data_IF_563748565447
#
_entry.id   IF_563748565447
#
_cell.length_a   1.000
_cell.length_b   1.000
_cell.length_c   1.000
_cell.angle_alpha   90.00
_cell.angle_beta   90.00
_cell.angle_gamma   90.00
#
_symmetry.space_group_name_H-M   'P 1'
#
loop_
_entity.id
_entity.type
_entity.pdbx_description
1 polymer ?
#
# COMPACT_ATOMS: atom_id res chain seq x y z
N UNK A 1 -14.70 -24.27 -10.67
CA UNK A 1 -16.50 -23.68 -11.43
C UNK A 1 -15.95 -23.56 -12.85
N UNK A 2 -17.01 -23.36 -13.47
CA UNK A 2 -16.91 -23.14 -14.84
C UNK A 2 -17.87 -21.73 -15.05
N UNK A 3 -17.92 -21.21 -16.38
CA UNK A 3 -18.52 -20.00 -16.62
C UNK A 3 -19.45 -19.91 -15.62
N UNK A 4 -20.89 -21.23 -15.95
CA UNK A 4 -21.89 -20.89 -14.62
C UNK A 4 -21.94 -21.06 -13.54
N UNK A 5 -22.96 -20.99 -13.09
CA UNK A 5 -23.45 -21.48 -11.37
C UNK A 5 -23.18 -22.88 -11.29
N UNK A 6 -22.20 -23.33 -10.47
CA UNK A 6 -22.19 -23.97 -10.20
C UNK A 6 -22.06 -24.53 -7.89
N UNK A 7 -22.97 -25.51 -7.67
CA UNK A 7 -23.39 -25.18 -6.83
C UNK A 7 -22.82 -26.82 -5.95
N UNK A 8 -22.66 -26.81 -5.03
CA UNK A 8 -22.03 -27.85 -3.42
C UNK A 8 -23.02 -28.08 -2.61
N UNK A 9 -23.65 -28.97 -2.50
CA UNK A 9 -24.33 -29.16 -1.32
C UNK A 9 -23.50 -29.45 0.00
N UNK A 10 -23.88 -29.51 0.73
CA UNK A 10 -23.06 -29.89 2.47
C UNK A 10 -24.19 -30.18 3.75
N UNK A 11 -25.61 -29.89 2.93
CA UNK A 11 -26.48 -30.17 4.15
C UNK A 11 -26.98 -28.73 4.00
N UNK A 12 -26.28 -28.48 5.41
CA UNK A 12 -27.12 -27.05 6.11
C UNK A 12 -26.35 -25.89 5.48
N UNK A 13 -25.29 -26.63 4.67
CA UNK A 13 -24.51 -25.11 3.70
C UNK A 13 -24.93 -25.45 2.12
N UNK A 14 -25.38 -24.71 1.41
CA UNK A 14 -24.75 -24.18 0.21
C UNK A 14 -23.73 -23.71 -0.13
N UNK A 15 -22.67 -24.26 -0.88
CA UNK A 15 -22.21 -23.15 -2.29
C UNK A 15 -22.17 -23.10 -3.72
N UNK A 16 -22.35 -22.00 -3.61
CA UNK A 16 -22.06 -21.67 -5.17
C UNK A 16 -21.12 -20.53 -5.87
N UNK A 17 -20.93 -20.89 -6.94
CA UNK A 17 -20.09 -19.82 -7.19
C UNK A 17 -19.30 -20.80 -8.80
N UNK A 18 -18.89 -19.46 -9.80
CA UNK A 18 -18.47 -19.46 -11.24
C UNK A 18 -17.37 -18.20 -11.44
N UNK A 19 -17.27 -18.40 -12.33
CA UNK A 19 -16.10 -17.39 -13.11
C UNK A 19 -16.60 -16.25 -13.71
N UNK A 20 -17.87 -16.00 -14.13
CA UNK A 20 -18.75 -15.28 -14.65
C UNK A 20 -20.15 -15.38 -14.88
N UNK A 21 -20.87 -16.04 -14.17
CA UNK A 21 -21.82 -16.39 -14.12
C UNK A 21 -23.25 -15.57 -14.05
N UNK A 22 -24.37 -15.41 -14.89
CA UNK A 22 -25.24 -14.59 -14.43
C UNK A 22 -25.42 -14.31 -13.68
N UNK A 23 -26.11 -13.12 -12.77
CA UNK A 23 -26.50 -12.87 -11.01
C UNK A 23 -27.87 -13.37 -11.04
N UNK A 24 -28.98 -13.03 -12.28
CA UNK A 24 -30.13 -13.39 -12.95
C UNK A 24 -30.70 -15.03 -12.44
N UNK A 25 -29.58 -15.86 -12.90
CA UNK A 25 -29.77 -17.27 -12.61
C UNK A 25 -29.42 -17.88 -11.23
N UNK A 26 -28.65 -16.77 -10.48
CA UNK A 26 -28.18 -17.24 -9.22
C UNK A 26 -30.14 -17.83 -8.48
N UNK A 27 -29.61 -19.30 -7.73
CA UNK A 27 -30.87 -19.53 -7.16
C UNK A 27 -30.45 -20.22 -5.86
N UNK A 28 -30.86 -20.18 -4.50
CA UNK A 28 -30.36 -20.32 -3.14
C UNK A 28 -31.88 -20.63 -2.24
N UNK A 29 -31.53 -21.77 -1.20
CA UNK A 29 -32.24 -22.40 -0.60
C UNK A 29 -32.68 -21.26 0.41
N UNK A 30 -33.98 -19.96 0.84
CA UNK A 30 -33.70 -19.15 2.14
C UNK A 30 -33.49 -19.61 3.60
N UNK A 31 -34.01 -21.19 3.43
CA UNK A 31 -33.58 -22.01 4.70
C UNK A 31 -32.22 -22.85 5.19
N UNK A 32 -31.01 -22.20 4.49
CA UNK A 32 -29.77 -22.59 4.19
C UNK A 32 -28.36 -21.47 4.37
N UNK A 33 -27.84 -22.24 4.99
CA UNK A 33 -26.79 -21.50 4.81
C UNK A 33 -25.60 -21.22 3.57
N UNK A 34 -25.82 -19.84 2.59
CA UNK A 34 -25.52 -19.54 1.53
C UNK A 34 -24.38 -19.01 1.55
N UNK A 35 -23.48 -19.40 1.25
CA UNK A 35 -21.95 -19.02 0.97
C UNK A 35 -22.20 -18.85 -0.94
N UNK A 36 -21.70 -17.47 -0.93
CA UNK A 36 -21.23 -17.77 -2.85
C UNK A 36 -19.59 -17.36 -3.16
N UNK A 37 -19.01 -18.15 -4.29
CA UNK A 37 -17.48 -17.68 -4.60
C UNK A 37 -17.50 -16.80 -5.53
N UNK A 38 -16.95 -15.43 -5.70
CA UNK A 38 -17.05 -15.34 -7.20
C UNK A 38 -15.77 -14.55 -7.17
N UNK A 39 -15.03 -13.91 -8.52
CA UNK A 39 -14.02 -13.84 -8.48
C UNK A 39 -14.11 -11.95 -9.46
N UNK A 40 -13.70 -10.66 -8.86
CA UNK A 40 -13.82 -9.78 -9.50
C UNK A 40 -13.63 -8.66 -8.52
N UNK A 41 -14.21 -7.38 -9.54
CA UNK A 41 -14.09 -5.94 -8.46
C UNK A 41 -15.58 -5.69 -8.07
N UNK A 42 -15.68 -5.04 -7.27
CA UNK A 42 -17.36 -4.59 -6.94
C UNK A 42 -16.96 -3.33 -7.28
N UNK A 43 -18.15 -2.78 -8.16
CA UNK A 43 -18.28 -1.27 -8.44
C UNK A 43 -19.67 -1.01 -8.32
N UNK A 44 -19.85 0.72 -7.82
CA UNK A 44 -21.15 1.19 -7.18
C UNK A 44 -21.80 1.75 -9.05
N UNK A 45 -21.52 1.70 -9.94
CA UNK A 45 -21.77 2.13 -11.17
C UNK A 45 -20.99 2.56 -12.17
N UNK A 46 -21.83 2.10 -13.35
CA UNK A 46 -21.06 2.76 -14.51
C UNK A 46 -20.96 0.97 -15.23
N UNK A 47 -20.52 1.32 -16.80
CA UNK A 47 -19.69 0.33 -17.68
C UNK A 47 -18.85 -0.83 -16.93
N UNK A 48 -19.29 -1.56 -16.90
CA UNK A 48 -18.45 -2.35 -16.04
C UNK A 48 -16.91 -2.71 -17.13
N UNK A 49 -15.58 -3.48 -16.72
CA UNK A 49 -14.84 -4.16 -17.04
C UNK A 49 -14.98 -5.24 -17.27
N UNK A 50 -13.88 -6.55 -17.51
CA UNK A 50 -14.17 -7.86 -17.79
C UNK A 50 -14.66 -8.59 -16.18
N UNK A 51 -14.21 -8.07 -15.13
CA UNK A 51 -14.30 -8.60 -13.78
C UNK A 51 -15.02 -7.92 -12.85
N UNK A 52 -16.42 -7.34 -13.40
CA UNK A 52 -17.05 -6.55 -12.62
C UNK A 52 -17.99 -7.06 -12.08
N UNK A 53 -18.47 -6.92 -10.68
CA UNK A 53 -19.14 -7.74 -9.67
C UNK A 53 -20.83 -6.73 -9.55
N UNK A 54 -21.12 -6.31 -9.50
CA UNK A 54 -22.56 -5.99 -9.16
C UNK A 54 -23.27 -6.20 -8.10
N UNK A 55 -23.17 -5.47 -6.83
CA UNK A 55 -23.80 -5.95 -5.89
C UNK A 55 -25.26 -5.76 -5.67
N UNK A 56 -25.87 -4.66 -6.80
CA UNK A 56 -27.55 -4.43 -6.99
C UNK A 56 -28.26 -5.77 -7.14
N UNK A 57 -27.33 -6.68 -7.90
CA UNK A 57 -27.53 -7.61 -8.98
C UNK A 57 -27.41 -8.84 -7.76
N UNK A 58 -26.83 -9.07 -6.42
CA UNK A 58 -26.68 -9.94 -5.90
C UNK A 58 -27.57 -9.68 -4.45
N UNK A 59 -28.03 -8.67 -4.44
CA UNK A 59 -29.07 -8.30 -3.30
C UNK A 59 -30.60 -8.59 -3.12
N UNK A 60 -30.68 -10.29 -2.16
CA UNK A 60 -31.74 -10.02 -1.85
C UNK A 60 -31.83 -11.72 -2.03
N UNK A 61 -30.95 -12.29 -2.86
CA UNK A 61 -30.65 -13.71 -3.26
C UNK A 61 -30.26 -14.83 -2.36
N UNK A 62 -30.63 -14.35 -1.07
CA UNK A 62 -30.16 -15.18 -0.07
C UNK A 62 -28.88 -16.01 0.04
N UNK A 63 -27.94 -15.26 0.06
CA UNK A 63 -26.44 -14.53 0.44
C UNK A 63 -26.14 -14.52 2.18
N UNK A 64 -25.55 -15.43 2.70
CA UNK A 64 -25.04 -15.07 4.00
C UNK A 64 -23.83 -14.67 3.68
N UNK A 65 -22.76 -15.07 3.36
CA UNK A 65 -21.53 -14.47 2.76
C UNK A 65 -20.73 -14.46 1.44
N UNK A 66 -20.69 -13.85 1.08
CA UNK A 66 -20.17 -13.57 -0.37
C UNK A 66 -18.36 -13.61 0.00
N UNK A 67 -18.29 -14.49 -0.54
CA UNK A 67 -16.45 -14.41 -0.74
C UNK A 67 -15.85 -14.19 -2.06
N UNK A 68 -15.44 -13.24 -2.10
CA UNK A 68 -14.97 -12.19 -3.32
C UNK A 68 -13.27 -12.55 -3.20
N UNK A 69 -13.06 -13.12 -4.11
CA UNK A 69 -11.19 -12.93 -5.37
C UNK A 69 -10.98 -11.70 -5.81
N UNK A 70 -9.95 -11.02 -6.28
CA UNK A 70 -9.27 -10.52 -6.86
C UNK A 70 -8.67 -9.36 -6.33
N UNK A 71 -9.32 -8.64 -5.41
CA UNK A 71 -8.35 -7.76 -4.31
C UNK A 71 -7.40 -8.47 -2.90
N UNK A 72 -6.14 -8.03 -3.40
CA UNK A 72 -5.03 -8.65 -2.39
C UNK A 72 -5.46 -7.96 -0.98
N UNK A 73 -6.26 -7.55 -0.70
CA UNK A 73 -6.05 -6.97 0.77
C UNK A 73 -7.65 -7.27 1.42
N UNK A 74 -7.56 -7.79 2.40
CA UNK A 74 -8.65 -7.38 3.44
C UNK A 74 -10.04 -6.95 3.13
N UNK A 75 -11.08 -7.16 3.13
CA UNK A 75 -11.99 -5.66 2.76
C UNK A 75 -13.39 -6.22 3.29
N UNK A 76 -14.62 -5.90 3.63
CA UNK A 76 -15.71 -6.41 4.34
C UNK A 76 -16.84 -5.14 3.42
N UNK A 77 -17.74 -5.19 3.11
CA UNK A 77 -18.87 -4.49 2.75
C UNK A 77 -20.54 -5.20 3.16
N UNK A 78 -21.80 -4.83 3.92
CA UNK A 78 -22.64 -5.17 3.74
C UNK A 78 -23.06 -5.44 2.60
N UNK A 79 -24.01 -6.97 1.93
CA UNK A 79 -24.25 -6.89 0.89
C UNK A 79 -26.00 -6.50 1.02
N UNK A 80 -27.14 -7.12 1.94
CA UNK A 80 -28.05 -6.56 1.90
C UNK A 80 -28.45 -6.86 3.51
N UNK A 81 -29.30 -6.71 3.98
CA UNK A 81 -29.90 -7.14 5.54
C UNK A 81 -29.29 -8.75 5.88
N UNK A 82 -29.31 -9.76 4.94
CA UNK A 82 -28.86 -10.90 5.34
C UNK A 82 -27.51 -10.95 5.36
N UNK A 83 -26.69 -10.78 4.36
CA UNK A 83 -25.37 -11.22 4.17
C UNK A 83 -24.29 -10.16 3.95
N UNK A 84 -23.45 -10.30 3.93
CA UNK A 84 -22.17 -9.71 3.65
C UNK A 84 -21.18 -10.02 2.44
N UNK A 85 -20.56 -8.99 2.04
CA UNK A 85 -19.28 -9.22 1.20
C UNK A 85 -17.69 -9.40 1.78
N UNK A 86 -17.01 -9.94 1.24
CA UNK A 86 -15.51 -10.26 1.98
C UNK A 86 -14.56 -10.68 0.78
N UNK A 87 -13.61 -9.62 0.91
CA UNK A 87 -12.47 -9.72 0.02
C UNK A 87 -11.04 -10.36 1.23
N UNK A 88 -11.02 -12.08 1.31
CA UNK A 88 -10.30 -12.34 1.96
C UNK A 88 -8.64 -11.42 1.77
N UNK A 89 -7.94 -10.87 0.89
CA UNK A 89 -6.81 -10.87 0.47
C UNK A 89 -6.21 -11.94 0.06
N UNK A 90 -4.80 -11.37 0.05
CA UNK A 90 -4.29 -13.20 -0.23
C UNK A 90 -3.33 -13.46 1.00
N UNK A 91 -2.75 -14.59 0.99
CA UNK A 91 -2.12 -15.22 1.73
C UNK A 91 -0.65 -14.82 2.71
N UNK A 92 -0.43 -14.41 1.80
CA UNK A 92 1.24 -13.50 2.28
C UNK A 92 1.60 -12.39 1.09
N UNK A 93 1.74 -10.94 1.42
CA UNK A 93 2.14 -10.42 0.44
C UNK A 93 3.02 -10.43 -0.44
N UNK A 94 3.77 -9.82 -1.62
CA UNK A 94 4.52 -10.34 -2.41
C UNK A 94 5.82 -9.05 -3.05
N UNK A 95 5.16 -8.01 -2.56
CA UNK A 95 5.95 -6.74 -3.07
C UNK A 95 5.68 -5.51 -1.67
N UNK A 96 6.06 -4.65 -1.79
CA UNK A 96 5.35 -3.14 -1.48
C UNK A 96 4.11 -2.48 -1.60
N UNK A 97 3.73 -2.97 -2.68
CA UNK A 97 2.67 -2.69 -3.30
C UNK A 97 1.38 -3.35 -2.22
N UNK A 98 1.57 -4.45 -2.13
CA UNK A 98 1.01 -5.36 -1.10
C UNK A 98 1.08 -5.37 0.13
N UNK A 99 1.05 -4.36 1.10
CA UNK A 99 1.74 -3.70 2.66
C UNK A 99 0.36 -4.11 3.72
N UNK A 100 0.70 -4.37 5.07
CA UNK A 100 -0.46 -4.68 5.92
C UNK A 100 -0.69 -5.90 5.63
N UNK A 101 -1.36 -6.61 7.10
CA UNK A 101 -1.43 -7.89 7.52
C UNK A 101 -1.97 -8.68 6.30
N UNK A 102 -1.72 -9.63 5.76
CA UNK A 102 -2.22 -11.04 5.27
C UNK A 102 -2.71 -11.84 5.81
N UNK A 103 -3.61 -12.80 5.20
CA UNK A 103 -4.24 -13.55 6.00
C UNK A 103 -5.60 -14.66 5.07
N UNK A 104 -6.02 -15.32 5.52
CA UNK A 104 -7.36 -15.89 5.18
C UNK A 104 -8.40 -15.58 6.16
N UNK A 105 -9.87 -15.49 5.59
CA UNK A 105 -11.23 -15.47 6.32
C UNK A 105 -11.84 -17.28 6.78
N UNK A 106 -11.81 -17.61 8.05
CA UNK A 106 -12.45 -18.65 8.24
C UNK A 106 -13.76 -18.41 8.42
N UNK A 107 -14.88 -19.48 8.34
CA UNK A 107 -15.96 -19.17 8.10
C UNK A 107 -16.19 -20.14 9.07
N UNK A 108 -17.56 -19.90 9.88
CA UNK A 108 -17.55 -20.85 10.80
C UNK A 108 -19.04 -20.92 10.78
N UNK A 109 -19.90 -22.19 10.97
CA UNK A 109 -21.65 -22.10 10.90
C UNK A 109 -22.17 -22.67 12.23
N UNK A 110 -23.21 -21.54 12.78
CA UNK A 110 -23.34 -21.78 14.22
C UNK A 110 -25.40 -21.77 14.43
N UNK A 111 -26.25 -22.32 14.44
CA UNK A 111 -27.22 -22.01 14.71
C UNK A 111 -28.02 -21.50 13.35
N UNK A 112 -27.44 -21.86 12.61
CA UNK A 112 -28.02 -21.46 10.78
C UNK A 112 -27.76 -20.41 10.25
N UNK A 113 -26.71 -19.61 11.22
CA UNK A 113 -25.47 -18.40 10.87
C UNK A 113 -23.99 -18.25 10.91
N UNK A 114 -23.76 -17.46 9.82
CA UNK A 114 -22.10 -17.80 9.38
C UNK A 114 -21.59 -16.35 10.17
N UNK A 115 -20.89 -16.92 10.87
CA UNK A 115 -19.67 -15.87 11.93
C UNK A 115 -18.28 -15.96 11.02
N UNK A 116 -17.62 -14.93 10.58
CA UNK A 116 -16.28 -14.72 9.68
C UNK A 116 -15.59 -14.18 10.57
N UNK A 117 -14.15 -14.33 10.90
CA UNK A 117 -12.80 -14.18 11.46
C UNK A 117 -12.29 -13.98 10.19
N UNK A 118 -11.47 -12.97 9.95
CA UNK A 118 -10.13 -13.28 9.35
C UNK A 118 -8.85 -13.23 10.10
N UNK A 119 -8.18 -14.67 9.92
CA UNK A 119 -6.68 -15.29 10.39
C UNK A 119 -5.53 -14.67 10.23
N UNK A 120 -4.94 -13.48 10.58
CA UNK A 120 -3.34 -13.44 9.77
C UNK A 120 -2.45 -14.39 9.77
N UNK A 121 -2.16 -14.56 8.69
CA UNK A 121 -1.65 -16.32 8.41
C UNK A 121 0.21 -15.38 7.70
N UNK A 122 0.33 -14.34 7.21
CA UNK A 122 1.39 -13.99 6.73
C UNK A 122 2.71 -14.18 8.11
N UNK A 123 3.80 -14.98 7.65
CA UNK A 123 4.98 -15.00 8.64
C UNK A 123 5.69 -13.89 8.14
N UNK A 124 5.61 -13.03 7.34
CA UNK A 124 6.25 -11.41 7.49
C UNK A 124 5.29 -10.58 6.63
N UNK A 125 5.64 -9.38 7.29
CA UNK A 125 4.97 -8.12 6.45
C UNK A 125 5.86 -7.35 5.73
N UNK A 126 5.21 -6.58 4.67
CA UNK A 126 5.92 -5.61 4.33
C UNK A 126 5.42 -4.81 4.84
N UNK A 127 5.77 -3.15 5.07
CA UNK A 127 5.59 -1.75 5.77
C UNK A 127 5.93 -0.97 5.16
N UNK A 128 5.37 0.13 4.70
CA UNK A 128 5.82 1.30 4.08
C UNK A 128 5.61 2.10 5.08
N UNK A 129 6.57 2.92 5.48
CA UNK A 129 6.41 3.88 6.38
C UNK A 129 6.57 5.17 5.62
N UNK A 130 6.04 6.30 5.68
CA UNK A 130 6.56 7.62 5.02
C UNK A 130 6.77 8.53 6.35
N UNK A 131 8.24 8.78 6.29
CA UNK A 131 8.60 9.72 7.61
C UNK A 131 9.10 11.04 7.30
N UNK A 132 8.96 12.11 7.38
CA UNK A 132 9.20 13.54 7.55
C UNK A 132 10.73 13.79 7.83
N UNK A 133 11.10 14.44 7.39
CA UNK A 133 12.83 14.61 7.82
C UNK A 133 13.19 16.06 7.94
N UNK A 134 11.85 16.66 7.42
CA UNK A 134 12.35 17.97 7.55
C UNK A 134 12.26 19.14 9.63
N UNK A 135 13.72 19.22 9.62
CA UNK A 135 13.97 20.19 11.15
C UNK A 135 15.17 19.05 11.56
N UNK A 136 15.43 17.90 10.73
CA UNK A 136 16.43 17.20 11.65
C UNK A 136 17.88 17.89 11.51
N UNK A 137 18.40 18.36 12.37
CA UNK A 137 19.87 18.72 11.52
C UNK A 137 21.23 17.50 11.30
N UNK A 138 21.12 16.61 11.68
CA UNK A 138 22.09 15.66 11.83
C UNK A 138 21.85 14.28 11.22
N UNK A 139 22.40 13.74 10.66
CA UNK A 139 22.85 11.80 10.86
C UNK A 139 22.26 11.11 11.57
N UNK A 140 22.68 11.58 12.78
CA UNK A 140 22.62 10.82 13.95
C UNK A 140 21.23 10.80 14.78
N UNK A 141 20.57 12.08 14.44
CA UNK A 141 19.59 12.61 15.21
C UNK A 141 17.97 11.46 14.39
N UNK A 142 18.50 11.83 13.01
CA UNK A 142 17.37 11.47 11.73
C UNK A 142 17.24 9.86 12.10
N UNK A 143 18.88 8.99 12.12
CA UNK A 143 18.78 7.79 12.37
C UNK A 143 17.93 7.40 13.85
N UNK A 144 17.92 8.32 14.99
CA UNK A 144 17.31 7.97 16.35
C UNK A 144 16.11 7.84 15.97
N UNK A 145 15.33 8.94 15.63
CA UNK A 145 14.21 9.04 14.91
C UNK A 145 13.42 8.22 14.53
N UNK A 146 14.06 8.02 13.05
CA UNK A 146 13.83 6.29 12.47
C UNK A 146 13.69 5.03 12.99
N UNK A 147 14.66 4.60 13.63
CA UNK A 147 14.89 3.43 14.89
C UNK A 147 13.40 3.60 16.05
N UNK A 148 13.19 4.88 16.32
CA UNK A 148 12.20 4.92 17.57
C UNK A 148 10.48 5.07 16.68
N UNK A 149 10.36 5.30 15.28
CA UNK A 149 9.45 5.25 14.73
C UNK A 149 9.17 3.56 14.04
N UNK A 150 9.90 2.91 13.68
CA UNK A 150 10.04 1.76 13.48
C UNK A 150 10.50 0.68 13.89
N UNK A 151 10.20 0.96 15.52
CA UNK A 151 10.65 -0.02 16.66
C UNK A 151 9.79 -1.01 17.12
N UNK A 152 8.31 -0.58 16.37
CA UNK A 152 7.33 -2.13 17.08
C UNK A 152 7.45 -2.77 15.64
N UNK A 153 8.00 -2.72 14.69
CA UNK A 153 7.97 -3.08 13.31
C UNK A 153 8.92 -5.03 13.56
N UNK A 154 8.54 -6.29 13.60
CA UNK A 154 9.15 -7.49 13.52
C UNK A 154 10.62 -7.20 12.70
N UNK A 155 11.54 -7.70 13.57
CA UNK A 155 12.43 -7.90 12.77
C UNK A 155 12.21 -8.56 11.69
N UNK A 156 11.77 -9.62 11.72
CA UNK A 156 11.43 -10.53 10.50
C UNK A 156 10.66 -9.85 9.04
N UNK A 157 9.48 -8.77 9.13
CA UNK A 157 9.50 -8.52 8.64
C UNK A 157 10.28 -7.53 7.58
N UNK A 158 9.69 -6.95 5.99
CA UNK A 158 9.69 -6.38 5.51
C UNK A 158 9.65 -4.74 5.53
N UNK A 159 10.53 -3.50 4.98
CA UNK A 159 10.12 -2.17 5.66
C UNK A 159 10.67 -1.66 4.51
N UNK A 160 9.95 -0.67 3.86
CA UNK A 160 10.44 0.11 3.33
C UNK A 160 10.21 1.88 3.91
N UNK A 161 11.77 2.54 4.21
CA UNK A 161 10.94 3.62 4.65
C UNK A 161 11.04 4.70 2.95
N UNK A 162 10.06 5.85 3.20
CA UNK A 162 9.83 6.86 2.10
C UNK A 162 10.17 8.09 3.01
N UNK A 163 11.63 8.36 2.36
CA UNK A 163 11.60 9.77 3.41
C UNK A 163 10.96 10.99 2.34
N UNK A 164 10.58 11.89 3.33
CA UNK A 164 9.80 13.21 2.95
C UNK A 164 10.27 14.55 3.47
N UNK A 165 9.56 15.24 2.78
CA UNK A 165 9.94 16.59 3.37
C UNK A 165 11.34 17.74 2.74
N UNK A 166 11.52 18.37 3.31
CA UNK A 166 12.57 19.78 3.14
C UNK A 166 13.85 19.14 3.83
N UNK A 167 14.65 18.86 3.21
CA UNK A 167 16.40 18.99 3.76
C UNK A 167 17.44 20.25 3.44
N UNK A 168 18.45 20.45 4.45
CA UNK A 168 19.45 21.40 3.95
C UNK A 168 20.13 20.90 2.86
N UNK A 169 20.52 21.92 2.03
CA UNK A 169 21.50 21.44 1.07
C UNK A 169 22.71 21.27 1.51
N UNK A 170 23.17 22.15 2.84
CA UNK A 170 24.39 21.39 2.65
C UNK A 170 24.64 20.23 3.90
N UNK A 171 23.34 19.73 4.07
CA UNK A 171 23.55 18.37 4.88
C UNK A 171 22.18 17.52 4.73
N UNK A 172 22.33 17.15 2.98
CA UNK A 172 21.27 15.83 2.79
C UNK A 172 21.48 14.52 3.61
N UNK A 173 20.63 13.96 3.85
CA UNK A 173 20.46 12.18 4.37
C UNK A 173 21.48 11.58 3.45
N UNK A 174 22.59 10.88 4.53
CA UNK A 174 23.09 9.71 3.15
C UNK A 174 22.40 8.57 3.92
N UNK A 175 21.92 8.48 2.20
CA UNK A 175 20.78 7.19 2.33
C UNK A 175 21.85 5.90 2.40
N UNK A 176 23.09 5.69 1.88
CA UNK A 176 23.94 4.31 1.84
C UNK A 176 24.01 4.32 3.82
N UNK A 177 24.66 5.61 4.07
CA UNK A 177 25.08 5.31 5.52
C UNK A 177 23.18 4.36 6.49
N UNK A 178 22.31 5.72 5.99
CA UNK A 178 21.05 4.99 6.78
C UNK A 178 20.89 3.78 6.53
N UNK A 179 20.97 3.29 5.49
CA UNK A 179 20.81 1.72 4.67
C UNK A 179 21.96 0.90 5.67
N UNK A 180 22.62 1.46 6.00
CA UNK A 180 23.88 0.63 6.84
C UNK A 180 23.44 0.74 7.94
N UNK A 181 23.48 1.58 8.93
CA UNK A 181 22.91 1.30 10.32
C UNK A 181 22.01 0.56 10.10
N UNK A 182 20.78 1.01 9.96
CA UNK A 182 18.92 0.22 10.12
C UNK A 182 19.36 -1.40 9.40
N UNK A 183 20.46 -1.90 8.74
CA UNK A 183 20.19 -2.69 8.11
C UNK A 183 19.73 -4.18 8.21
N UNK A 184 20.52 -4.41 10.19
CA UNK A 184 19.86 -5.09 11.06
C UNK A 184 18.88 -5.32 11.46
N UNK A 185 17.79 -4.26 11.39
CA UNK A 185 16.47 -3.79 11.78
C UNK A 185 15.41 -4.42 11.49
N UNK A 186 15.62 -4.98 9.74
CA UNK A 186 14.55 -5.57 9.43
C UNK A 186 15.19 -7.19 8.40
N UNK A 187 14.48 -8.16 7.71
CA UNK A 187 14.56 -9.06 7.16
C UNK A 187 15.12 -8.24 5.67
N UNK A 188 14.30 -7.48 5.40
CA UNK A 188 14.42 -6.44 4.14
C UNK A 188 14.50 -4.52 4.55
N UNK A 189 15.68 -4.09 4.62
CA UNK A 189 15.53 -2.54 4.36
C UNK A 189 15.33 -1.75 2.82
N UNK A 190 14.46 -1.31 2.49
CA UNK A 190 14.66 -0.47 1.48
C UNK A 190 14.66 1.23 1.93
N UNK A 191 15.24 2.46 1.27
CA UNK A 191 15.13 3.16 1.57
C UNK A 191 15.17 4.18 0.53
N UNK A 192 13.85 4.81 0.10
CA UNK A 192 13.45 5.54 -0.80
C UNK A 192 13.50 6.93 -0.53
N UNK A 193 14.00 7.61 -1.24
CA UNK A 193 14.34 9.23 -1.17
C UNK A 193 13.39 10.14 -2.03
N UNK A 194 12.23 10.82 -1.30
CA UNK A 194 11.65 11.46 -1.85
C UNK A 194 11.71 13.16 -1.23
N UNK A 195 12.80 13.27 -0.62
CA UNK A 195 13.07 14.76 -0.29
C UNK A 195 13.15 15.68 -1.25
N UNK A 196 12.83 17.11 -0.93
CA UNK A 196 13.15 18.27 -1.32
C UNK A 196 14.25 19.48 -0.47
N UNK A 197 15.25 19.83 -1.79
CA UNK A 197 16.39 20.98 -1.12
C UNK A 197 14.96 22.15 -0.25
N UNK A 198 15.83 22.29 0.46
CA UNK A 198 15.00 23.80 1.23
C UNK A 198 15.90 24.82 0.68
N UNK A 199 15.52 25.32 -0.38
CA UNK A 199 16.42 26.33 -1.07
C UNK A 199 15.99 27.79 -0.50
N UNK A 200 16.21 28.30 0.43
CA UNK A 200 15.95 29.89 0.51
C UNK A 200 16.73 31.20 -0.30
N UNK A 201 16.71 31.92 -1.48
CA UNK A 201 16.93 32.81 -1.78
C UNK A 201 17.81 33.44 -1.75
N UNK A 202 17.33 34.11 -0.52
CA UNK A 202 18.17 35.23 0.74
C UNK A 202 19.41 35.14 1.34
N UNK A 203 19.30 33.14 1.54
CA UNK A 203 20.30 32.73 2.01
C UNK A 203 21.79 32.68 1.03
N UNK A 204 21.30 32.99 -0.04
CA UNK A 204 22.71 33.03 -1.57
C UNK A 204 23.03 34.28 -2.11
N UNK A 205 22.39 35.27 -1.28
CA UNK A 205 22.43 36.69 -2.10
C UNK A 205 24.07 37.31 -1.77
N UNK A 206 24.01 37.19 -0.86
CA UNK A 206 25.36 37.91 -0.60
C UNK A 206 26.47 36.56 -0.80
N UNK A 207 26.15 35.17 -0.94
CA UNK A 207 27.12 34.10 -0.96
C UNK A 207 28.15 34.32 -2.32
N UNK A 208 29.69 34.89 -2.13
CA UNK A 208 30.47 34.67 -3.05
C UNK A 208 31.13 33.27 -3.53
N UNK A 209 30.74 32.00 -2.95
CA UNK A 209 31.07 31.29 -3.10
C UNK A 209 30.89 30.74 -4.47
N UNK A 210 31.57 29.88 -5.26
CA UNK A 210 31.27 29.31 -6.55
C UNK A 210 29.94 28.01 -6.66
N UNK A 211 29.22 27.81 -4.92
CA UNK A 211 28.07 27.12 -4.80
C UNK A 211 26.78 28.37 -4.91
N UNK A 212 27.20 29.89 -3.69
CA UNK A 212 26.22 30.14 -4.31
C UNK A 212 26.16 31.54 -5.39
N UNK A 213 27.03 31.53 -6.69
CA UNK A 213 26.81 32.18 -7.90
C UNK A 213 26.49 30.94 -8.48
N UNK A 214 26.21 29.41 -8.58
CA UNK A 214 25.64 28.76 -9.15
C UNK A 214 24.07 28.74 -8.76
N UNK A 215 24.01 28.99 -7.07
CA UNK A 215 22.48 28.89 -6.92
C UNK A 215 21.68 29.79 -7.64
N UNK A 216 22.21 31.35 -7.61
CA UNK A 216 21.71 32.34 -7.89
C UNK A 216 21.46 32.16 -9.72
N UNK A 217 22.46 31.74 -10.36
CA UNK A 217 22.24 31.62 -11.90
C UNK A 217 21.14 30.69 -12.09
N UNK A 218 21.11 29.49 -11.23
CA UNK A 218 19.78 28.64 -11.97
C UNK A 218 18.55 29.27 -11.14
N UNK A 219 18.16 30.15 -9.99
CA UNK A 219 17.07 30.49 -9.48
C UNK A 219 17.28 31.40 -11.04
N UNK A 220 17.64 32.02 -11.52
CA UNK A 220 17.40 33.41 -12.79
C UNK A 220 16.78 32.90 -13.82
N UNK A 221 16.85 31.54 -13.91
CA UNK A 221 17.04 30.77 -15.30
C UNK A 221 15.75 30.28 -15.78
N UNK A 222 15.20 30.61 -16.54
CA UNK A 222 13.51 30.48 -17.00
C UNK A 222 12.85 28.97 -17.16
N UNK A 223 13.43 28.21 -16.23
CA UNK A 223 13.07 26.68 -15.58
C UNK A 223 12.24 26.92 -14.43
N UNK A 224 11.35 25.87 -14.68
CA UNK A 224 10.05 25.45 -13.27
C UNK A 224 11.00 24.96 -12.44
N UNK A 225 10.51 25.46 -11.34
CA UNK A 225 10.84 25.21 -9.73
C UNK A 225 11.31 24.01 -9.51
N UNK A 226 10.41 22.92 -10.18
CA UNK A 226 11.00 21.13 -10.00
C UNK A 226 12.12 21.18 -10.73
N UNK A 227 12.32 21.81 -12.05
CA UNK A 227 13.68 21.17 -12.41
C UNK A 227 14.46 22.30 -11.90
N UNK A 228 14.17 23.87 -11.50
CA UNK A 228 16.07 24.32 -10.67
C UNK A 228 16.34 23.48 -9.57
N UNK A 229 15.23 23.03 -8.75
CA UNK A 229 15.51 22.00 -7.77
C UNK A 229 16.19 20.90 -7.81
N UNK A 230 16.13 20.38 -8.99
CA UNK A 230 16.98 19.22 -9.48
C UNK A 230 18.39 19.43 -10.40
N UNK A 231 18.54 20.66 -10.89
CA UNK A 231 19.92 20.90 -11.04
C UNK A 231 21.00 21.40 -10.25
N UNK A 232 20.08 22.33 -9.11
CA UNK A 232 20.41 22.12 -7.42
C UNK A 232 20.92 21.48 -6.94
N UNK A 233 20.37 20.14 -7.10
CA UNK A 233 21.08 18.78 -6.25
C UNK A 233 21.72 18.59 -7.19
N UNK A 234 21.66 18.35 -8.16
CA UNK A 234 23.18 17.70 -9.01
C UNK A 234 24.07 18.41 -8.95
N UNK A 235 24.03 20.02 -8.80
CA UNK A 235 25.34 20.46 -9.16
C UNK A 235 25.83 20.47 -7.56
N UNK A 236 24.80 20.84 -6.94
CA UNK A 236 25.76 20.55 -5.06
C UNK A 236 26.47 18.93 -5.13
N UNK A 237 25.78 17.82 -5.07
CA UNK A 237 26.54 16.89 -5.87
C UNK A 237 28.25 16.94 -6.10
N UNK A 238 27.64 17.61 -7.05
CA UNK A 238 29.45 17.68 -7.90
C UNK A 238 30.08 18.56 -7.36
N UNK A 239 29.87 19.62 -6.98
CA UNK A 239 30.79 20.50 -6.29
C UNK A 239 31.41 20.02 -4.75
N UNK A 240 30.91 18.69 -4.44
CA UNK A 240 30.74 17.81 -3.13
C UNK A 240 32.26 17.06 -3.75
N UNK A 241 32.53 16.91 -4.87
CA UNK A 241 32.91 15.27 -5.53
C UNK A 241 32.06 14.19 -5.66
N UNK A 242 31.20 14.08 -5.31
CA UNK A 242 29.71 13.34 -5.41
C UNK A 242 29.58 12.87 -7.31
N UNK A 243 29.68 11.16 -7.57
CA UNK A 243 28.75 11.02 -8.91
C UNK A 243 27.34 11.54 -8.85
N UNK A 244 26.74 12.31 -9.70
CA UNK A 244 25.82 12.54 -9.77
C UNK A 244 24.96 11.05 -10.35
N UNK A 245 24.16 10.34 -9.76
CA UNK A 245 23.11 9.70 -10.47
C UNK A 245 22.33 10.27 -11.43
N UNK A 246 22.35 9.86 -12.95
CA UNK A 246 21.84 10.66 -13.37
C UNK A 246 20.62 9.34 -13.91
#
# INVERSE_FOLDING_TARGET
>A
FGQDWTYFDFGEVMIAGGTAPDPAALSLPPERVNVVLLHGQVRGGGKGGEYSISFSKLKNKNIDYLALGHLHSYREATLDARGIACYSGCLMGRGFDECGRKGYVLLETVNSRVNHTFVPFASRVFHEIPFDVSGYASCPELESALRKETGNIPKTDFCRLVLKGQVDPECPPDIRQLQTDLAGSFALLRIRDETTLRIDPRDYENDISLKGEFIRRVLASEQDSAEQERIIACGLRALRGEEPEI
#
